data_IF_004502410028
#
_entry.id   IF_004502410028
#
_cell.length_a   1.000
_cell.length_b   1.000
_cell.length_c   1.000
_cell.angle_alpha   90.00
_cell.angle_beta   90.00
_cell.angle_gamma   90.00
#
_symmetry.space_group_name_H-M   'P 1'
#
loop_
_entity.id
_entity.type
_entity.pdbx_description
1 polymer ?
#
# COMPACT_ATOMS: atom_id res chain seq x y z
N UNK A 1 15.77 -10.47 1.52
CA UNK A 1 14.84 -9.47 1.57
C UNK A 1 15.70 -8.06 2.84
N UNK A 2 15.41 -7.14 2.38
CA UNK A 2 15.63 -6.17 3.44
C UNK A 2 14.49 -5.40 4.65
N UNK A 3 14.65 -5.41 5.55
CA UNK A 3 13.48 -4.85 6.69
C UNK A 3 13.71 -4.16 7.94
N UNK A 4 12.63 -2.74 8.10
CA UNK A 4 12.76 -2.16 9.19
C UNK A 4 11.52 -2.34 9.53
N UNK A 5 10.97 -1.38 10.99
CA UNK A 5 10.08 -1.84 11.38
C UNK A 5 8.48 -1.56 10.95
N UNK A 6 8.49 -0.77 10.22
CA UNK A 6 7.48 -0.67 9.07
C UNK A 6 6.86 -1.31 7.63
N UNK A 7 8.24 -1.92 7.17
CA UNK A 7 8.17 -2.95 6.42
C UNK A 7 8.20 -4.34 6.73
N UNK A 8 7.87 -5.04 8.23
CA UNK A 8 7.72 -6.26 9.00
C UNK A 8 6.32 -6.71 8.41
N UNK A 9 5.46 -6.14 8.51
CA UNK A 9 4.19 -6.67 8.32
C UNK A 9 4.03 -6.72 6.20
N UNK A 10 4.01 -6.08 5.87
CA UNK A 10 4.46 -6.29 4.56
C UNK A 10 5.61 -7.32 4.15
N UNK A 11 6.97 -7.42 4.65
CA UNK A 11 7.63 -8.53 4.92
C UNK A 11 6.49 -10.26 5.16
N UNK A 12 6.51 -10.19 6.17
CA UNK A 12 5.45 -11.18 6.98
C UNK A 12 4.76 -11.48 5.68
N UNK A 13 3.42 -10.53 5.49
CA UNK A 13 2.32 -11.30 4.41
C UNK A 13 3.27 -11.28 2.76
N UNK A 14 4.27 -10.89 2.35
CA UNK A 14 5.34 -11.40 1.27
C UNK A 14 5.72 -13.08 1.61
N UNK A 15 6.51 -13.26 2.74
CA UNK A 15 6.72 -14.68 3.28
C UNK A 15 5.80 -15.69 3.29
N UNK A 16 4.96 -15.28 3.87
CA UNK A 16 2.79 -16.09 4.06
C UNK A 16 2.63 -16.60 2.23
N UNK A 17 3.05 -15.43 1.83
CA UNK A 17 2.24 -16.17 0.11
C UNK A 17 3.11 -16.84 -0.22
N UNK A 18 4.51 -16.55 -0.42
CA UNK A 18 5.66 -17.29 -0.85
C UNK A 18 5.67 -19.08 -0.27
N UNK A 19 5.26 -19.43 1.30
CA UNK A 19 5.25 -20.44 1.56
C UNK A 19 3.76 -21.38 1.29
N UNK A 20 2.76 -20.49 1.87
CA UNK A 20 1.46 -21.26 1.85
C UNK A 20 0.54 -21.04 1.11
N UNK A 21 0.96 -20.10 -0.24
CA UNK A 21 0.10 -20.07 -1.59
C UNK A 21 0.70 -20.58 -2.57
N UNK A 22 1.94 -20.16 -2.50
CA UNK A 22 2.85 -20.42 -3.60
C UNK A 22 4.15 -22.03 -3.74
N UNK A 23 3.98 -22.18 -2.53
CA UNK A 23 4.80 -23.27 -2.34
C UNK A 23 6.05 -23.34 -2.13
N UNK A 24 6.59 -21.85 -2.30
CA UNK A 24 8.22 -21.64 -2.69
C UNK A 24 9.01 -22.35 -1.65
N UNK A 25 10.22 -23.30 -1.59
CA UNK A 25 10.87 -23.73 -0.59
C UNK A 25 12.53 -23.10 -1.29
N UNK A 26 12.35 -22.15 -0.97
CA UNK A 26 13.94 -21.21 -1.28
C UNK A 26 14.47 -20.69 0.10
N UNK A 27 15.16 -20.94 0.58
CA UNK A 27 15.62 -20.65 1.96
C UNK A 27 15.88 -19.05 1.62
N UNK A 28 15.56 -17.97 2.74
CA UNK A 28 15.17 -16.94 2.62
C UNK A 28 15.88 -16.45 4.14
N UNK A 29 16.53 -15.31 3.67
CA UNK A 29 17.75 -14.05 4.19
C UNK A 29 16.83 -13.16 4.46
N UNK A 30 16.75 -12.50 5.92
CA UNK A 30 16.17 -11.32 6.44
C UNK A 30 17.40 -10.18 6.97
N UNK A 31 17.62 -9.62 6.56
CA UNK A 31 18.32 -8.64 6.93
C UNK A 31 17.97 -7.14 7.42
N UNK A 32 18.63 -6.70 8.72
CA UNK A 32 18.15 -5.68 8.96
C UNK A 32 19.40 -4.38 9.92
N UNK A 33 19.00 -3.50 9.80
CA UNK A 33 19.89 -3.08 10.92
C UNK A 33 18.77 -2.49 12.27
N UNK A 34 20.08 -3.06 13.63
CA UNK A 34 19.42 -3.04 14.74
C UNK A 34 19.49 -1.98 15.16
N UNK A 35 19.91 -0.59 14.69
CA UNK A 35 19.61 0.80 15.07
C UNK A 35 18.40 1.11 14.72
N UNK A 36 17.71 0.78 13.59
CA UNK A 36 16.46 1.26 12.89
C UNK A 36 15.55 0.53 13.43
N UNK A 37 15.91 -0.64 14.55
CA UNK A 37 15.06 -1.28 15.05
C UNK A 37 14.82 -0.86 16.39
N UNK A 38 15.89 -0.34 17.16
CA UNK A 38 15.49 0.00 18.70
C UNK A 38 14.21 1.06 19.04
N UNK A 39 13.71 2.10 17.97
CA UNK A 39 12.81 2.48 18.89
C UNK A 39 11.48 1.88 18.46
N UNK A 40 11.46 0.42 18.18
CA UNK A 40 10.30 -0.18 18.08
C UNK A 40 10.88 -1.64 18.33
N UNK A 41 11.06 -2.35 19.73
CA UNK A 41 11.28 -3.37 20.75
C UNK A 41 10.30 -4.22 20.42
N UNK A 42 10.45 -4.98 19.94
CA UNK A 42 10.30 -6.36 19.22
C UNK A 42 9.26 -6.64 18.25
N UNK A 43 9.50 -5.32 17.06
CA UNK A 43 9.50 -5.55 15.59
C UNK A 43 9.37 -6.56 14.99
N UNK A 44 10.65 -7.28 15.11
CA UNK A 44 10.97 -8.64 14.16
C UNK A 44 10.68 -9.82 14.64
N UNK A 45 10.05 -10.01 15.95
CA UNK A 45 8.63 -11.23 16.80
C UNK A 45 7.86 -11.31 15.70
N UNK A 46 7.09 -10.91 14.86
CA UNK A 46 5.97 -11.26 13.96
C UNK A 46 6.92 -12.62 13.16
N UNK A 47 7.80 -11.85 12.71
CA UNK A 47 8.63 -12.91 11.35
C UNK A 47 9.72 -14.10 12.18
N UNK A 48 10.63 -13.48 13.24
CA UNK A 48 10.84 -14.67 14.03
C UNK A 48 10.11 -16.06 14.89
N UNK A 49 8.82 -15.82 14.94
CA UNK A 49 7.87 -16.74 15.44
C UNK A 49 7.58 -17.27 13.78
N UNK A 50 7.33 -16.30 12.81
CA UNK A 50 7.20 -17.36 11.69
C UNK A 50 7.72 -18.37 11.34
N UNK A 51 9.32 -17.97 11.45
CA UNK A 51 10.51 -18.39 11.53
C UNK A 51 10.68 -19.90 12.21
N UNK A 52 10.10 -19.37 13.97
CA UNK A 52 9.99 -20.84 14.16
C UNK A 52 9.26 -22.30 13.90
N UNK A 53 8.22 -22.00 13.34
CA UNK A 53 7.78 -22.89 12.48
C UNK A 53 8.01 -23.97 11.32
N UNK A 54 8.78 -25.02 11.82
CA UNK A 54 9.72 -25.83 10.64
C UNK A 54 8.53 -25.71 9.11
N UNK A 55 7.44 -25.93 9.94
CA UNK A 55 6.76 -25.99 8.12
C UNK A 55 6.59 -24.82 6.93
N UNK A 56 7.50 -23.92 7.77
CA UNK A 56 7.50 -22.65 7.03
C UNK A 56 9.07 -22.30 5.95
N UNK A 57 9.65 -23.62 6.64
CA UNK A 57 10.81 -23.55 5.67
C UNK A 57 12.23 -22.86 6.24
N UNK A 58 13.24 -22.38 5.93
CA UNK A 58 14.30 -22.05 6.18
C UNK A 58 14.80 -19.91 6.23
N UNK A 59 14.43 -19.88 7.08
CA UNK A 59 14.08 -18.33 7.45
C UNK A 59 15.16 -18.27 8.45
N UNK A 60 16.44 -17.05 7.49
CA UNK A 60 17.29 -16.65 8.40
C UNK A 60 17.74 -15.45 8.50
N UNK A 61 18.01 -14.51 10.20
CA UNK A 61 18.47 -13.22 10.02
C UNK A 61 19.69 -12.77 10.03
N UNK A 62 20.60 -11.61 9.59
CA UNK A 62 21.24 -11.13 9.73
C UNK A 62 21.07 -9.66 9.68
N UNK A 63 22.07 -9.13 10.96
CA UNK A 63 22.11 -7.65 11.34
C UNK A 63 23.15 -6.85 10.48
N UNK A 64 22.86 -5.91 9.75
CA UNK A 64 23.41 -5.03 9.29
C UNK A 64 24.13 -3.91 10.12
N UNK A 65 25.77 -3.93 10.28
CA UNK A 65 26.26 -3.10 11.05
C UNK A 65 27.02 -2.16 10.48
N UNK A 66 27.34 -2.36 9.24
CA UNK A 66 28.00 -0.84 8.70
C UNK A 66 27.14 0.49 8.83
N UNK A 67 27.80 1.72 8.83
CA UNK A 67 27.17 3.04 9.14
C UNK A 67 26.79 3.44 8.19
N UNK A 68 27.23 3.21 6.73
CA UNK A 68 26.82 4.06 5.87
C UNK A 68 25.72 3.16 4.84
N UNK A 69 25.56 1.48 5.27
CA UNK A 69 24.72 1.03 5.04
C UNK A 69 22.60 0.81 5.55
N UNK A 70 22.53 2.44 4.98
CA UNK A 70 20.99 3.18 5.57
C UNK A 70 20.14 2.90 4.56
N UNK A 71 19.09 2.95 4.63
CA UNK A 71 17.50 3.59 3.81
C UNK A 71 18.03 2.44 2.67
N UNK A 72 18.05 3.28 1.35
CA UNK A 72 18.36 2.14 0.09
C UNK A 72 19.59 1.45 -0.47
N UNK A 73 20.55 2.28 0.80
CA UNK A 73 22.22 1.50 0.46
C UNK A 73 21.79 0.19 0.95
N UNK A 74 21.37 -0.02 2.14
CA UNK A 74 21.02 -1.23 3.07
C UNK A 74 20.41 -2.55 1.88
N UNK A 75 19.65 -2.36 0.81
CA UNK A 75 19.42 -3.55 0.01
C UNK A 75 20.96 -4.04 -0.89
N UNK A 76 21.83 -2.65 -1.32
CA UNK A 76 22.96 -3.42 -1.76
C UNK A 76 23.94 -3.72 -0.94
N UNK A 77 23.90 -3.59 0.49
CA UNK A 77 24.65 -4.33 1.29
C UNK A 77 24.04 -6.02 1.50
N UNK A 78 22.90 -6.21 2.05
CA UNK A 78 22.49 -7.13 2.00
C UNK A 78 22.63 -8.10 0.74
N UNK A 79 22.67 -7.68 -0.83
CA UNK A 79 22.60 -8.38 -2.19
C UNK A 79 24.09 -8.55 -2.12
N UNK A 80 25.21 -7.84 -1.65
CA UNK A 80 26.71 -8.27 -1.73
C UNK A 80 27.05 -9.02 -0.27
N UNK A 81 26.22 -8.70 0.86
CA UNK A 81 26.78 -9.79 1.91
C UNK A 81 25.94 -10.99 2.24
N UNK A 82 25.01 -11.33 1.24
CA UNK A 82 24.60 -12.85 1.43
C UNK A 82 25.12 -14.06 1.40
N UNK A 83 24.54 -14.69 2.27
CA UNK A 83 25.10 -16.50 2.02
C UNK A 83 25.46 -17.31 0.86
N UNK A 84 23.89 -16.99 -0.11
CA UNK A 84 23.43 -17.39 -1.41
C UNK A 84 24.98 -17.13 -2.40
N UNK A 85 24.94 -17.75 -3.03
CA UNK A 85 26.12 -17.59 -4.45
C UNK A 85 24.88 -17.39 -5.61
N UNK A 86 23.58 -17.46 -5.46
CA UNK A 86 22.16 -17.46 -6.62
C UNK A 86 21.41 -16.66 -5.83
N UNK A 87 21.23 -15.37 -5.43
CA UNK A 87 19.93 -14.35 -5.03
C UNK A 87 19.09 -13.70 -5.90
N UNK A 88 18.05 -14.27 -5.52
CA UNK A 88 16.73 -13.55 -5.64
C UNK A 88 16.51 -12.27 -4.76
N UNK A 89 16.66 -10.88 -5.35
CA UNK A 89 16.50 -10.22 -4.26
C UNK A 89 14.89 -9.78 -4.39
N UNK A 90 14.59 -9.14 -3.54
CA UNK A 90 12.86 -9.31 -3.29
C UNK A 90 13.13 -7.96 -2.24
N UNK A 91 11.98 -6.78 -2.66
CA UNK A 91 11.73 -5.81 -1.42
C UNK A 91 10.80 -6.75 -0.56
N UNK A 92 10.54 -5.74 0.63
CA UNK A 92 9.90 -6.41 1.30
C UNK A 92 8.27 -6.31 0.71
N UNK A 93 7.82 -5.91 0.23
CA UNK A 93 6.18 -5.50 -0.08
C UNK A 93 6.13 -5.89 -1.80
N UNK A 94 7.16 -6.24 -2.27
CA UNK A 94 7.61 -7.08 -3.62
C UNK A 94 7.00 -8.22 -3.33
N UNK A 95 5.59 -8.28 -3.40
CA UNK A 95 4.37 -9.53 -3.75
C UNK A 95 4.89 -10.33 -4.61
N UNK A 96 5.37 -12.23 -4.93
CA UNK A 96 5.75 -12.77 -5.79
C UNK A 96 4.15 -13.29 -6.46
N UNK A 97 3.26 -13.30 -7.73
CA UNK A 97 2.08 -14.41 -7.73
C UNK A 97 2.35 -15.76 -8.53
N UNK A 98 3.55 -16.06 -8.63
CA UNK A 98 4.17 -17.27 -9.09
C UNK A 98 5.41 -17.60 -8.22
N UNK A 99 5.41 -19.05 -7.82
CA UNK A 99 6.66 -19.70 -7.34
C UNK A 99 8.03 -19.12 -8.18
N UNK A 100 8.62 -17.93 -7.39
CA UNK A 100 9.99 -17.26 -8.38
C UNK A 100 11.18 -18.68 -8.39
N UNK A 101 11.17 -19.89 -7.94
CA UNK A 101 12.09 -20.95 -8.18
C UNK A 101 12.54 -21.32 -9.24
N UNK A 102 12.06 -20.77 -10.70
CA UNK A 102 12.29 -21.30 -11.81
C UNK A 102 12.86 -19.85 -12.16
N UNK A 103 13.01 -19.13 -11.73
CA UNK A 103 14.04 -17.95 -12.08
C UNK A 103 15.23 -18.66 -12.11
N UNK A 104 15.85 -19.25 -11.27
CA UNK A 104 17.71 -19.79 -10.93
C UNK A 104 17.84 -20.95 -12.69
N UNK A 105 16.32 -21.14 -12.60
CA UNK A 105 16.67 -22.76 -13.74
C UNK A 105 16.17 -21.99 -15.49
N UNK A 106 16.58 -20.61 -15.56
CA UNK A 106 15.55 -20.00 -16.65
C UNK A 106 16.93 -19.92 -17.69
N UNK A 107 16.69 -20.16 -19.04
CA UNK A 107 18.05 -19.92 -20.23
C UNK A 107 18.45 -18.64 -19.65
N UNK A 108 18.09 -17.39 -19.22
CA UNK A 108 18.14 -15.91 -19.44
C UNK A 108 19.36 -15.99 -18.53
N UNK A 109 18.86 -16.69 -16.88
CA UNK A 109 19.88 -16.69 -15.78
C UNK A 109 21.15 -17.97 -16.01
N UNK A 110 20.47 -18.56 -16.72
CA UNK A 110 22.04 -19.71 -17.22
C UNK A 110 22.97 -19.01 -18.31
N UNK A 111 22.73 -18.05 -19.14
CA UNK A 111 23.17 -18.29 -19.92
C UNK A 111 24.01 -16.23 -19.30
N UNK A 112 23.38 -15.49 -18.63
CA UNK A 112 23.75 -14.60 -18.48
C UNK A 112 24.36 -14.27 -16.70
N UNK A 113 23.46 -15.01 -16.18
CA UNK A 113 24.08 -14.89 -14.36
C UNK A 113 23.03 -13.86 -13.63
N UNK A 114 22.78 -12.71 -14.67
CA UNK A 114 21.82 -11.73 -14.17
C UNK A 114 20.54 -11.20 -14.64
N UNK A 115 19.47 -11.43 -14.25
CA UNK A 115 18.00 -10.95 -14.56
C UNK A 115 17.35 -9.92 -13.76
N UNK A 116 17.58 -8.52 -14.70
CA UNK A 116 16.80 -7.30 -14.20
C UNK A 116 15.64 -7.02 -14.93
N UNK A 117 15.11 -6.19 -14.03
CA UNK A 117 13.33 -5.69 -14.67
C UNK A 117 13.78 -4.34 -14.94
N UNK A 118 12.95 -4.07 -16.04
CA UNK A 118 12.85 -2.46 -16.35
C UNK A 118 12.48 -2.20 -15.50
N UNK A 119 12.38 -0.47 -15.04
CA UNK A 119 11.36 0.79 -14.18
C UNK A 119 10.35 1.11 -15.04
N UNK A 120 9.74 1.45 -14.32
CA UNK A 120 9.06 2.93 -15.30
C UNK A 120 9.38 3.66 -16.20
N UNK A 121 10.54 4.18 -15.71
CA UNK A 121 11.15 5.10 -15.75
C UNK A 121 12.14 4.95 -17.35
N UNK A 122 12.05 5.61 -18.49
CA UNK A 122 12.76 5.54 -19.30
C UNK A 122 13.76 6.92 -19.68
N UNK A 123 14.59 6.91 -19.88
CA UNK A 123 15.46 8.09 -20.00
C UNK A 123 15.00 9.48 -20.85
N UNK A 124 13.64 9.00 -21.60
CA UNK A 124 13.31 10.25 -22.20
C UNK A 124 12.40 10.84 -21.27
N UNK A 125 12.03 10.40 -19.98
CA UNK A 125 10.81 10.85 -19.17
C UNK A 125 11.13 10.16 -17.95
N UNK A 126 12.17 10.03 -17.46
CA UNK A 126 13.14 10.11 -16.07
C UNK A 126 13.05 11.42 -15.29
N UNK A 127 13.16 11.19 -13.78
CA UNK A 127 12.85 12.69 -13.00
C UNK A 127 14.43 11.91 -11.80
N UNK A 128 15.03 10.92 -12.22
CA UNK A 128 16.38 10.64 -11.44
C UNK A 128 17.79 11.19 -11.79
N UNK A 129 17.63 11.99 -13.07
CA UNK A 129 18.89 12.66 -13.68
C UNK A 129 19.47 11.68 -14.69
N UNK A 130 19.11 10.40 -15.42
CA UNK A 130 19.28 9.58 -15.97
C UNK A 130 19.29 9.72 -17.41
N UNK A 131 18.35 10.98 -17.74
CA UNK A 131 18.56 11.72 -19.13
C UNK A 131 19.94 11.67 -19.74
N UNK A 132 19.81 11.50 -21.48
CA UNK A 132 20.88 11.77 -22.21
C UNK A 132 22.00 12.73 -22.22
N UNK A 133 21.82 13.93 -21.23
CA UNK A 133 22.14 15.35 -21.70
C UNK A 133 23.09 15.19 -19.75
N UNK A 134 22.59 14.43 -19.01
CA UNK A 134 23.39 14.27 -17.56
C UNK A 134 24.79 13.75 -17.38
N UNK A 135 25.36 14.67 -16.73
CA UNK A 135 26.46 14.48 -15.84
C UNK A 135 27.00 13.50 -15.55
N UNK A 136 26.18 12.47 -15.22
CA UNK A 136 26.53 10.98 -14.65
C UNK A 136 27.20 10.10 -15.74
N UNK A 137 26.87 10.59 -17.11
CA UNK A 137 27.61 10.14 -17.67
C UNK A 137 29.29 10.01 -18.18
N UNK A 138 29.01 11.20 -17.99
CA UNK A 138 30.83 12.12 -18.10
C UNK A 138 31.58 11.39 -16.53
N UNK A 139 30.90 11.70 -15.52
CA UNK A 139 31.15 10.96 -13.91
C UNK A 139 31.62 9.65 -14.51
N UNK A 140 30.64 9.44 -14.60
CA UNK A 140 30.84 7.15 -15.09
C UNK A 140 31.86 7.18 -15.88
N UNK A 141 32.15 8.18 -17.02
CA UNK A 141 32.73 7.57 -17.94
C UNK A 141 32.48 6.78 -19.01
N UNK A 142 31.27 7.08 -19.16
CA UNK A 142 30.51 5.95 -19.98
C UNK A 142 29.52 6.73 -21.02
N UNK A 143 30.05 6.19 -22.38
CA UNK A 143 28.18 6.61 -23.03
C UNK A 143 26.73 6.77 -23.26
N UNK A 144 25.96 7.38 -23.13
CA UNK A 144 24.68 7.15 -22.74
C UNK A 144 24.08 5.88 -23.02
N UNK A 145 23.32 5.37 -22.73
CA UNK A 145 22.57 4.24 -23.11
C UNK A 145 21.26 4.31 -22.88
N UNK A 146 20.50 4.24 -24.15
CA UNK A 146 19.12 4.61 -24.32
C UNK A 146 18.11 3.18 -24.43
N UNK A 147 17.76 3.02 -23.08
CA UNK A 147 17.56 1.61 -22.54
C UNK A 147 16.50 1.97 -21.49
N UNK A 148 15.44 1.10 -21.21
CA UNK A 148 15.00 1.44 -19.63
C UNK A 148 15.99 1.66 -18.20
N UNK A 149 15.56 2.24 -17.70
CA UNK A 149 15.95 1.74 -15.76
C UNK A 149 16.28 0.97 -15.68
N UNK A 150 16.32 -0.07 -14.46
CA UNK A 150 16.62 -0.58 -13.56
C UNK A 150 15.78 -0.73 -12.35
N UNK A 151 14.50 -1.53 -12.29
CA UNK A 151 14.15 -1.66 -10.96
C UNK A 151 14.75 -2.54 -10.19
N UNK A 152 15.48 -1.36 -8.90
CA UNK A 152 16.08 -2.32 -8.05
C UNK A 152 15.42 -2.97 -6.59
N UNK A 153 14.22 -2.99 -6.57
CA UNK A 153 13.39 -4.01 -5.40
C UNK A 153 13.23 -5.37 -5.78
N UNK A 154 13.76 -5.86 -7.13
CA UNK A 154 13.66 -7.21 -7.90
C UNK A 154 14.56 -7.71 -8.49
N UNK A 155 15.33 -8.52 -8.25
CA UNK A 155 16.69 -8.80 -9.28
C UNK A 155 16.97 -10.32 -9.14
N UNK A 156 17.88 -10.92 -10.21
CA UNK A 156 18.44 -12.27 -9.87
C UNK A 156 19.98 -12.28 -10.37
N UNK A 157 20.70 -12.72 -9.15
CA UNK A 157 22.25 -12.40 -9.65
C UNK A 157 22.88 -13.70 -9.12
N UNK A 158 23.46 -14.41 -9.89
CA UNK A 158 25.00 -15.22 -9.58
C UNK A 158 25.78 -14.12 -9.42
N UNK A 159 25.95 -14.42 -8.01
CA UNK A 159 27.21 -13.89 -7.01
C UNK A 159 28.86 -13.96 -7.49
N UNK A 160 28.89 -15.03 -7.68
CA UNK A 160 30.22 -15.60 -8.03
C UNK A 160 30.59 -15.12 -9.23
N UNK A 161 29.52 -15.15 -10.39
CA UNK A 161 29.99 -14.90 -11.80
C UNK A 161 30.06 -13.06 -11.75
N UNK A 162 29.67 -12.54 -11.24
CA UNK A 162 29.22 -11.36 -10.70
C UNK A 162 30.22 -10.70 -10.17
N UNK A 163 30.78 -10.91 -9.24
CA UNK A 163 31.78 -10.15 -8.42
C UNK A 163 32.41 -8.74 -8.26
N UNK A 164 32.70 -8.67 -9.71
CA UNK A 164 33.34 -7.73 -10.03
C UNK A 164 32.29 -6.43 -10.15
N UNK A 165 31.09 -6.40 -10.79
CA UNK A 165 30.17 -5.56 -11.38
C UNK A 165 29.56 -5.29 -9.90
N UNK A 166 29.10 -5.98 -8.62
CA UNK A 166 28.89 -5.48 -7.13
C UNK A 166 29.92 -5.32 -6.33
N UNK A 167 30.98 -5.18 -6.37
CA UNK A 167 31.71 -4.82 -6.50
C UNK A 167 31.70 -3.21 -6.40
N UNK A 168 31.58 -3.43 -8.07
CA UNK A 168 32.03 -1.36 -8.42
C UNK A 168 30.60 -0.50 -7.62
N UNK A 169 29.07 -1.81 -7.43
CA UNK A 169 27.62 -1.25 -7.21
C UNK A 169 28.17 -0.54 -5.56
N UNK A 170 28.41 -1.56 -4.94
CA UNK A 170 28.74 -1.44 -3.49
C UNK A 170 30.02 -0.18 -3.56
N UNK A 171 31.09 0.41 -4.61
CA UNK A 171 31.99 1.34 -4.54
C UNK A 171 30.76 2.50 -4.57
N UNK A 172 29.58 2.70 -5.85
CA UNK A 172 29.24 3.75 -6.37
C UNK A 172 28.13 4.03 -5.04
N UNK A 173 27.94 3.48 -4.16
CA UNK A 173 26.63 3.23 -2.74
C UNK A 173 27.35 4.26 -1.76
N UNK A 174 28.66 3.52 -1.26
CA UNK A 174 29.83 3.29 -0.45
C UNK A 174 31.11 4.80 -0.71
N UNK A 175 31.00 5.11 -1.54
CA UNK A 175 32.27 5.27 -1.50
C UNK A 175 32.10 7.13 -1.02
N UNK A 176 33.14 7.95 -0.32
CA UNK A 176 32.84 8.87 -0.11
C UNK A 176 33.88 9.77 -0.67
N UNK A 177 34.29 11.05 -0.65
CA UNK A 177 32.53 11.95 -0.93
C UNK A 177 31.55 11.28 -2.46
N UNK A 178 30.48 10.93 -1.72
CA UNK A 178 29.53 10.53 -2.93
C UNK A 178 28.79 11.42 -3.91
N UNK A 179 29.89 11.60 -4.96
CA UNK A 179 29.17 12.58 -6.23
C UNK A 179 27.80 12.50 -6.64
N UNK A 180 27.85 10.97 -6.49
CA UNK A 180 26.10 10.79 -7.26
C UNK A 180 25.23 11.68 -6.31
N UNK A 181 25.34 11.45 -5.01
CA UNK A 181 24.31 11.88 -4.07
C UNK A 181 24.67 13.62 -4.13
N UNK A 182 25.78 13.66 -3.59
CA UNK A 182 25.95 15.16 -3.66
C UNK A 182 25.46 16.34 -4.99
N UNK A 183 25.36 15.53 -6.31
CA UNK A 183 25.37 16.51 -7.30
C UNK A 183 23.85 15.85 -7.74
N UNK A 184 23.08 15.15 -7.36
CA UNK A 184 21.82 14.49 -7.29
C UNK A 184 21.70 13.79 -8.58
N UNK A 185 22.85 13.24 -8.95
CA UNK A 185 22.78 12.56 -10.28
C UNK A 185 22.10 11.08 -10.23
N UNK A 186 21.75 10.81 -9.16
CA UNK A 186 21.10 9.38 -8.98
C UNK A 186 20.11 9.00 -7.83
N UNK A 187 19.10 8.24 -7.74
CA UNK A 187 18.36 8.75 -6.47
C UNK A 187 18.71 7.49 -5.48
N UNK A 188 19.27 7.53 -4.40
CA UNK A 188 19.47 6.11 -3.45
C UNK A 188 20.11 5.29 -4.49
N UNK A 189 19.33 3.88 -4.47
CA UNK A 189 20.48 2.86 -5.23
C UNK A 189 19.41 2.24 -6.52
N UNK A 190 18.89 3.70 -6.75
CA UNK A 190 18.61 3.76 -8.52
C UNK A 190 19.32 3.38 -9.25
N UNK A 191 18.78 2.30 -10.25
CA UNK A 191 19.87 1.88 -11.16
C UNK A 191 21.41 1.83 -11.82
N UNK A 192 21.95 1.53 -10.17
CA UNK A 192 23.21 1.65 -9.72
C UNK A 192 23.82 -0.17 -9.93
N UNK A 193 22.66 -0.85 -10.54
CA UNK A 193 23.08 -2.05 -10.76
C UNK A 193 23.73 -2.43 -12.29
N UNK A 194 22.31 -1.70 -12.82
CA UNK A 194 22.44 -1.49 -14.12
C UNK A 194 23.90 -0.66 -14.90
N UNK A 195 24.29 0.31 -14.26
CA UNK A 195 25.17 1.52 -14.49
C UNK A 195 26.65 0.28 -14.30
N UNK A 196 26.81 -0.61 -13.12
CA UNK A 196 28.25 -1.04 -12.86
C UNK A 196 27.80 -2.22 -13.58
N UNK A 197 26.88 -3.02 -14.48
CA UNK A 197 27.10 -3.99 -15.06
C UNK A 197 27.45 -3.26 -16.59
N UNK A 198 26.88 -2.35 -17.18
CA UNK A 198 26.91 -1.57 -18.18
C UNK A 198 28.74 -1.04 -17.84
N UNK A 199 29.52 -0.49 -17.01
CA UNK A 199 30.32 0.10 -17.10
C UNK A 199 31.50 -1.26 -17.29
N UNK A 200 31.38 -2.38 -16.46
CA UNK A 200 32.19 -3.37 -16.73
C UNK A 200 31.93 -4.71 -17.95
N UNK A 201 31.00 -4.08 -18.92
CA UNK A 201 30.90 -4.80 -19.80
C UNK A 201 30.00 -6.38 -19.02
N UNK A 202 29.57 -6.55 -18.31
CA UNK A 202 29.41 -7.48 -17.66
C UNK A 202 27.91 -8.08 -18.10
N UNK A 203 27.66 -9.56 -18.21
CA UNK A 203 26.24 -9.98 -19.17
C UNK A 203 25.06 -9.92 -18.04
N UNK A 204 24.30 -9.12 -18.46
CA UNK A 204 22.61 -9.32 -17.81
C UNK A 204 21.82 -9.53 -18.93
N UNK A 205 20.97 -10.08 -18.77
CA UNK A 205 19.49 -9.95 -19.42
C UNK A 205 17.93 -8.83 -18.51
N UNK A 206 18.06 -7.70 -19.27
CA UNK A 206 16.92 -7.47 -18.93
C UNK A 206 15.60 -7.90 -19.55
N UNK A 207 14.53 -7.88 -18.97
CA UNK A 207 13.64 -8.62 -19.25
C UNK A 207 12.82 -7.58 -19.88
N UNK A 208 12.39 -8.32 -21.54
CA UNK A 208 11.52 -7.57 -22.23
C UNK A 208 10.42 -6.91 -22.41
N UNK A 209 9.78 -7.06 -21.08
CA UNK A 209 8.36 -7.27 -20.64
C UNK A 209 8.42 -5.55 -19.85
N UNK A 210 7.88 -4.26 -19.98
CA UNK A 210 8.01 -3.30 -19.30
C UNK A 210 7.07 -3.53 -18.37
N UNK A 211 6.92 -2.96 -17.33
CA UNK A 211 6.17 -2.87 -15.86
C UNK A 211 4.85 -2.57 -16.05
N UNK A 212 4.26 -3.82 -16.25
CA UNK A 212 2.60 -3.71 -16.28
C UNK A 212 1.62 -2.92 -15.38
N UNK A 213 0.53 -2.79 -15.54
CA UNK A 213 -0.78 -2.36 -14.45
C UNK A 213 -1.14 -4.24 -14.45
N UNK A 214 -1.32 -4.28 -13.42
CA UNK A 214 -2.38 -5.28 -12.69
C UNK A 214 -3.56 -5.06 -12.45
N UNK A 215 -4.53 -5.95 -13.17
CA UNK A 215 -5.97 -5.61 -12.94
C UNK A 215 -6.97 -6.14 -13.41
N UNK A 216 -8.07 -6.20 -13.39
CA UNK A 216 -9.07 -6.81 -14.20
C UNK A 216 -9.77 -6.38 -15.17
N UNK A 217 -9.85 -6.93 -16.81
CA UNK A 217 -10.54 -6.83 -17.77
C UNK A 217 -12.47 -7.03 -17.65
N UNK A 218 -12.79 -5.80 -17.35
CA UNK A 218 -14.13 -6.08 -17.43
C UNK A 218 -15.31 -6.82 -18.63
N UNK A 219 -15.93 -7.30 -18.37
CA UNK A 219 -17.23 -7.77 -19.87
C UNK A 219 -17.21 -6.93 -20.88
N UNK A 220 -16.72 -5.54 -20.52
CA UNK A 220 -17.09 -4.39 -21.28
C UNK A 220 -15.69 -4.08 -21.85
N UNK A 221 -14.60 -4.96 -21.76
CA UNK A 221 -13.28 -5.15 -22.66
C UNK A 221 -12.45 -3.29 -21.57
N UNK A 222 -13.33 -2.82 -20.50
CA UNK A 222 -12.06 -2.08 -19.89
C UNK A 222 -11.19 -2.77 -18.64
N UNK A 223 -9.99 -2.15 -18.60
CA UNK A 223 -9.10 -2.55 -18.17
C UNK A 223 -8.80 -1.48 -16.09
N UNK A 224 -9.12 -2.26 -15.43
CA UNK A 224 -9.07 -1.64 -13.99
C UNK A 224 -7.97 -2.39 -13.25
N UNK A 225 -7.20 -1.05 -12.92
CA UNK A 225 -6.01 -1.87 -11.88
C UNK A 225 -4.91 -0.68 -11.57
N UNK A 226 -4.58 -0.56 -10.67
CA UNK A 226 -3.68 -0.03 -10.16
C UNK A 226 -1.76 -0.55 -9.85
N UNK A 227 -2.25 -1.44 -9.41
CA UNK A 227 -0.98 -2.87 -8.83
C UNK A 227 -0.17 -2.51 -9.94
N UNK A 228 1.14 -2.17 -9.90
CA UNK A 228 2.39 -2.48 -10.19
C UNK A 228 2.44 -3.70 -10.86
N UNK A 229 2.39 -4.40 -11.92
CA UNK A 229 2.73 -6.22 -11.92
C UNK A 229 4.14 -5.79 -13.34
N UNK A 230 4.57 -7.00 -12.75
CA UNK A 230 6.22 -6.90 -13.25
C UNK A 230 6.31 -8.68 -13.46
N UNK A 231 6.32 -8.99 -15.05
CA UNK A 231 6.43 -10.24 -15.38
C UNK A 231 7.23 -10.48 -15.62
N UNK A 232 7.93 -11.85 -16.29
CA UNK A 232 8.47 -12.97 -16.92
C UNK A 232 7.87 -13.47 -18.01
N UNK A 233 8.14 -13.08 -19.55
CA UNK A 233 7.71 -13.57 -20.48
C UNK A 233 6.30 -14.22 -20.72
N UNK A 234 5.39 -12.55 -21.40
CA UNK A 234 3.76 -13.48 -21.13
C UNK A 234 3.14 -14.01 -22.40
N UNK A 235 2.81 -15.19 -22.32
CA UNK A 235 1.67 -15.36 -23.10
C UNK A 235 0.48 -15.48 -21.93
N UNK A 236 -0.20 -14.39 -21.65
CA UNK A 236 -1.27 -14.38 -21.00
C UNK A 236 -2.50 -15.36 -20.98
N UNK A 237 -3.17 -15.87 -20.62
CA UNK A 237 -4.22 -17.20 -20.56
C UNK A 237 -5.27 -16.66 -19.52
N UNK A 238 -6.39 -16.41 -20.20
CA UNK A 238 -7.52 -15.90 -19.94
C UNK A 238 -8.31 -17.06 -18.79
N UNK A 239 -8.46 -16.68 -17.63
CA UNK A 239 -9.42 -17.63 -17.08
C UNK A 239 -10.71 -16.61 -16.84
N UNK A 240 -11.89 -17.80 -17.56
CA UNK A 240 -13.56 -17.31 -17.35
C UNK A 240 -13.52 -17.84 -16.12
N UNK A 241 -14.68 -17.13 -15.39
CA UNK A 241 -15.53 -17.88 -14.03
C UNK A 241 -16.64 -17.16 -14.30
N UNK A 242 -17.67 -18.27 -13.91
CA UNK A 242 -18.76 -18.28 -14.47
C UNK A 242 -19.61 -17.88 -12.73
N UNK A 243 -20.89 -17.70 -13.14
CA UNK A 243 -22.22 -16.89 -12.16
C UNK A 243 -22.11 -18.02 -10.76
N UNK A 244 -22.61 -16.95 -9.34
CA UNK A 244 -23.71 -18.03 -8.77
C UNK A 244 -24.54 -16.47 -8.45
N UNK A 245 -26.03 -16.64 -8.58
CA UNK A 245 -26.77 -15.87 -8.15
C UNK A 245 -27.85 -16.68 -7.08
N UNK A 246 -28.47 -15.68 -6.72
CA UNK A 246 -29.56 -15.29 -5.79
C UNK A 246 -29.53 -15.50 -4.13
N UNK A 247 -30.10 -14.79 -3.18
CA UNK A 247 -31.34 -14.64 -2.12
C UNK A 247 -31.77 -13.47 -2.21
N UNK A 248 -33.01 -13.12 -2.70
CA UNK A 248 -33.94 -11.64 -2.41
C UNK A 248 -34.74 -12.22 -1.32
N UNK A 249 -34.78 -11.72 -0.09
CA UNK A 249 -36.07 -11.66 0.61
C UNK A 249 -36.61 -9.96 0.28
N UNK A 250 -37.72 -9.65 0.08
CA UNK A 250 -38.76 -8.37 0.03
C UNK A 250 -38.53 -7.58 1.42
N UNK A 251 -37.19 -7.29 1.70
CA UNK A 251 -37.48 -5.77 2.55
C UNK A 251 -38.53 -4.62 2.21
N UNK A 252 -38.83 -4.05 3.16
CA UNK A 252 -39.21 -2.61 2.98
C UNK A 252 -38.19 -1.90 3.19
N UNK A 253 -37.28 -1.42 1.39
CA UNK A 253 -36.30 -0.80 1.31
C UNK A 253 -36.80 0.60 2.04
N UNK A 254 -35.86 1.02 3.03
CA UNK A 254 -35.57 2.31 3.61
C UNK A 254 -35.61 3.31 2.12
N UNK A 255 -36.34 4.40 2.03
CA UNK A 255 -36.84 5.21 1.39
C UNK A 255 -35.18 6.42 1.51
N UNK A 256 -34.41 6.17 0.24
CA UNK A 256 -33.60 7.39 -0.01
C UNK A 256 -33.62 8.70 0.51
N UNK A 257 -32.76 9.64 1.37
CA UNK A 257 -32.77 10.66 1.92
C UNK A 257 -32.86 11.70 1.01
N UNK A 258 -34.44 12.71 1.13
CA UNK A 258 -34.32 13.57 0.08
C UNK A 258 -34.11 14.86 0.62
N UNK A 259 -32.77 15.82 0.64
CA UNK A 259 -32.22 16.18 1.45
C UNK A 259 -31.28 17.22 0.35
N UNK A 260 -31.13 18.41 0.41
CA UNK A 260 -29.73 18.99 -0.22
C UNK A 260 -28.35 18.49 -0.11
N UNK A 261 -28.26 17.80 1.02
CA UNK A 261 -26.61 17.50 1.66
C UNK A 261 -26.64 15.77 1.17
N UNK A 262 -27.48 15.63 0.21
CA UNK A 262 -27.15 14.01 -0.32
C UNK A 262 -27.53 14.19 -1.63
N UNK A 263 -26.55 14.35 -2.57
CA UNK A 263 -26.27 14.58 -3.95
C UNK A 263 -25.99 13.18 -4.88
N UNK A 264 -27.44 12.88 -6.11
CA UNK A 264 -27.26 11.22 -6.87
C UNK A 264 -27.23 12.15 -8.47
N UNK A 265 -26.71 11.07 -9.16
CA UNK A 265 -26.38 11.18 -10.42
C UNK A 265 -28.08 11.55 -10.61
N UNK A 266 -28.30 11.99 -12.24
CA UNK A 266 -29.57 11.79 -12.76
C UNK A 266 -30.09 10.22 -12.87
N UNK A 267 -28.89 9.45 -13.44
CA UNK A 267 -29.24 8.06 -13.41
C UNK A 267 -29.01 7.02 -12.37
N UNK A 268 -29.29 7.40 -11.35
CA UNK A 268 -28.68 6.78 -10.16
C UNK A 268 -30.07 5.76 -10.13
N UNK A 269 -29.48 4.82 -9.45
CA UNK A 269 -30.63 3.08 -9.31
C UNK A 269 -31.40 3.25 -8.15
N UNK A 270 -32.50 4.10 -7.90
CA UNK A 270 -33.40 4.26 -6.89
C UNK A 270 -33.49 3.09 -6.10
N UNK A 271 -33.28 1.68 -6.95
CA UNK A 271 -33.62 0.50 -6.07
C UNK A 271 -32.80 -0.08 -5.39
N UNK A 272 -31.44 0.40 -5.50
CA UNK A 272 -30.09 -0.26 -4.45
C UNK A 272 -30.77 -0.10 -2.99
N UNK A 273 -30.39 -0.99 -2.40
CA UNK A 273 -30.56 -1.12 -0.92
C UNK A 273 -29.66 -0.28 0.29
N UNK A 274 -30.36 0.29 1.00
CA UNK A 274 -29.29 0.98 1.76
C UNK A 274 -29.40 -0.10 3.61
N UNK A 275 -29.41 -1.33 3.59
CA UNK A 275 -29.55 -2.02 4.11
C UNK A 275 -28.22 -2.49 4.50
N UNK A 276 -27.28 -3.03 3.37
CA UNK A 276 -25.36 -2.70 3.16
C UNK A 276 -24.98 -1.58 2.05
N UNK A 277 -24.08 -0.94 2.75
CA UNK A 277 -23.24 0.23 1.66
C UNK A 277 -21.53 -0.16 2.18
N UNK A 278 -20.64 0.71 1.41
CA UNK A 278 -19.43 1.02 1.44
C UNK A 278 -19.87 2.90 1.56
N UNK A 279 -18.84 3.07 2.73
CA UNK A 279 -18.94 4.30 3.11
C UNK A 279 -16.87 4.93 2.80
N UNK A 280 -16.75 5.86 1.86
CA UNK A 280 -15.72 6.36 1.82
C UNK A 280 -15.23 7.97 2.12
N UNK A 281 -14.01 8.49 2.61
CA UNK A 281 -14.77 9.91 2.53
C UNK A 281 -13.46 10.64 1.50
N UNK A 282 -13.76 11.56 0.95
CA UNK A 282 -13.20 12.17 -0.10
C UNK A 282 -13.23 13.55 -0.11
N UNK A 283 -11.86 13.92 -0.43
CA UNK A 283 -11.85 15.61 -1.27
C UNK A 283 -11.03 15.38 -2.49
N UNK A 284 -10.75 16.48 -3.18
CA UNK A 284 -10.51 16.75 -4.32
C UNK A 284 -8.81 16.06 -4.89
N UNK A 285 -8.53 16.63 -3.35
CA UNK A 285 -6.82 15.92 -3.55
C UNK A 285 -7.03 14.32 -3.33
N UNK A 286 -7.69 13.66 -3.44
CA UNK A 286 -8.04 11.83 -3.73
C UNK A 286 -9.08 11.43 -4.63
N UNK A 287 -9.25 12.12 -5.40
CA UNK A 287 -10.12 11.85 -6.51
C UNK A 287 -9.57 11.01 -7.28
N UNK A 288 -8.40 10.88 -7.57
CA UNK A 288 -8.60 10.02 -8.49
C UNK A 288 -8.26 8.23 -7.77
N UNK A 289 -7.90 8.50 -6.68
CA UNK A 289 -7.94 6.89 -5.59
C UNK A 289 -8.98 6.88 -5.02
N UNK A 290 -9.89 7.61 -5.03
CA UNK A 290 -11.50 7.52 -4.80
C UNK A 290 -12.06 6.57 -5.88
N UNK A 291 -12.01 7.17 -7.03
CA UNK A 291 -12.46 6.94 -8.59
C UNK A 291 -11.90 5.15 -8.60
N UNK A 292 -10.79 5.14 -8.36
CA UNK A 292 -10.09 3.51 -8.26
C UNK A 292 -10.61 3.10 -7.44
N UNK A 293 -10.73 3.30 -6.37
CA UNK A 293 -11.85 2.23 -5.23
C UNK A 293 -12.82 2.11 -5.51
N UNK A 294 -13.77 2.94 -5.93
CA UNK A 294 -15.21 2.41 -6.62
C UNK A 294 -15.23 1.68 -7.86
N UNK A 295 -14.21 2.10 -8.59
CA UNK A 295 -14.26 1.13 -9.77
C UNK A 295 -13.88 -0.17 -9.34
N UNK A 296 -12.80 -0.27 -8.57
CA UNK A 296 -12.30 -1.67 -8.26
C UNK A 296 -13.39 -2.91 -7.38
N UNK A 297 -13.99 -1.85 -6.77
CA UNK A 297 -15.38 -2.43 -6.24
C UNK A 297 -16.16 -3.03 -7.03
N UNK A 298 -16.46 -2.50 -7.71
CA UNK A 298 -17.54 -2.80 -9.13
C UNK A 298 -17.12 -3.59 -9.86
N UNK A 299 -15.33 -3.70 -10.47
CA UNK A 299 -15.07 -4.78 -11.05
C UNK A 299 -15.32 -6.26 -10.21
N UNK A 300 -14.91 -5.91 -8.76
CA UNK A 300 -14.97 -7.03 -8.02
C UNK A 300 -16.45 -8.14 -7.85
N UNK A 301 -17.54 -7.70 -8.46
CA UNK A 301 -18.79 -7.27 -8.39
C UNK A 301 -19.96 -7.03 -7.38
N UNK A 302 -19.02 -5.88 -6.59
CA UNK A 302 -20.16 -5.27 -5.67
C UNK A 302 -20.53 -4.45 -6.07
N UNK A 303 -22.23 -4.58 -5.51
CA UNK A 303 -23.24 -3.98 -6.04
C UNK A 303 -24.13 -2.86 -4.72
N UNK A 304 -23.24 -2.76 -3.87
CA UNK A 304 -23.67 -1.97 -3.00
C UNK A 304 -23.88 -0.35 -3.06
N UNK A 305 -24.72 0.20 -2.53
CA UNK A 305 -24.61 1.58 -2.90
C UNK A 305 -23.21 2.07 -1.67
N UNK A 306 -22.42 3.30 -2.35
CA UNK A 306 -21.40 3.59 -1.73
C UNK A 306 -21.88 5.49 -1.91
N UNK A 307 -21.58 5.51 -0.56
CA UNK A 307 -21.77 6.91 0.18
C UNK A 307 -20.26 7.38 -0.01
N UNK A 308 -20.35 8.68 -0.50
CA UNK A 308 -19.26 9.36 -0.35
C UNK A 308 -19.11 10.55 0.56
N UNK A 309 -18.80 10.45 1.60
CA UNK A 309 -19.05 11.62 2.71
C UNK A 309 -17.65 12.77 1.97
N UNK A 310 -18.07 13.44 2.40
CA UNK A 310 -17.12 15.36 2.17
C UNK A 310 -17.91 16.27 3.25
N UNK A 311 -17.11 17.34 3.95
CA UNK A 311 -17.32 18.63 4.05
C UNK A 311 -17.24 19.75 4.18
N UNK A 312 -18.52 20.27 3.79
CA UNK A 312 -18.62 21.59 3.42
C UNK A 312 -18.52 21.14 1.57
N UNK A 313 -19.55 22.46 0.85
CA UNK A 313 -19.28 22.96 -0.47
C UNK A 313 -18.09 22.67 -1.50
N UNK A 314 -16.80 23.60 -0.25
CA UNK A 314 -15.72 23.26 -1.26
C UNK A 314 -14.65 22.23 -1.04
N UNK A 315 -14.63 21.31 -0.68
CA UNK A 315 -13.91 20.39 -0.41
C UNK A 315 -13.96 19.15 -1.63
N UNK A 316 -15.22 18.92 -2.21
CA UNK A 316 -15.21 18.25 -3.40
C UNK A 316 -16.11 19.23 -4.57
N UNK A 317 -15.34 19.64 -5.61
CA UNK A 317 -15.34 20.56 -6.71
C UNK A 317 -17.25 19.88 -7.58
N UNK A 318 -18.06 20.69 -8.12
CA UNK A 318 -18.82 20.22 -8.73
C UNK A 318 -18.38 19.36 -10.16
N UNK A 319 -17.49 19.69 -11.09
CA UNK A 319 -17.15 19.22 -11.66
C UNK A 319 -16.49 17.57 -11.43
N UNK A 320 -16.06 17.46 -10.17
CA UNK A 320 -15.63 16.18 -9.55
C UNK A 320 -16.76 15.30 -9.20
N UNK A 321 -17.88 15.66 -8.55
CA UNK A 321 -18.85 14.75 -8.20
C UNK A 321 -19.64 14.77 -9.50
N UNK A 322 -19.92 15.95 -11.04
CA UNK A 322 -20.76 14.69 -12.16
C UNK A 322 -19.83 14.04 -12.52
N UNK A 323 -18.21 14.32 -12.74
CA UNK A 323 -17.71 12.94 -13.67
C UNK A 323 -18.05 11.63 -12.21
N UNK A 324 -17.94 11.69 -11.35
CA UNK A 324 -17.82 10.69 -10.41
C UNK A 324 -19.63 9.91 -10.81
N UNK A 325 -20.64 10.63 -10.74
CA UNK A 325 -22.14 10.51 -11.30
C UNK A 325 -22.14 9.97 -12.69
N UNK A 326 -20.95 9.75 -13.06
CA UNK A 326 -21.32 9.50 -14.92
C UNK A 326 -20.34 8.01 -15.16
N UNK A 327 -19.94 7.88 -13.81
CA UNK A 327 -19.08 6.69 -13.87
C UNK A 327 -19.85 5.39 -13.37
N UNK A 328 -21.03 5.79 -11.99
CA UNK A 328 -21.62 4.88 -11.40
C UNK A 328 -22.69 5.45 -10.84
N UNK A 329 -23.74 4.52 -11.24
CA UNK A 329 -25.10 4.83 -10.93
C UNK A 329 -25.90 4.49 -9.53
N UNK A 330 -24.54 4.13 -8.26
CA UNK A 330 -25.13 3.86 -7.16
C UNK A 330 -24.40 4.47 -6.37
N UNK A 331 -23.41 5.81 -7.00
CA UNK A 331 -22.87 6.67 -5.70
C UNK A 331 -24.15 7.71 -4.73
N UNK A 332 -23.61 7.94 -4.04
CA UNK A 332 -24.40 9.08 -2.86
C UNK A 332 -23.38 9.83 -2.33
N UNK A 333 -23.07 11.06 -2.97
CA UNK A 333 -22.56 12.32 -1.80
C UNK A 333 -23.21 13.04 -1.07
N UNK A 334 -22.58 12.80 0.37
CA UNK A 334 -23.40 13.72 1.68
C UNK A 334 -22.49 14.07 2.14
N UNK A 335 -22.63 15.96 2.08
CA UNK A 335 -22.62 16.85 2.66
C UNK A 335 -22.63 16.65 4.40
N UNK A 336 -21.96 16.02 5.08
CA UNK A 336 -22.28 15.58 6.40
C UNK A 336 -21.84 16.72 7.64
N UNK A 337 -21.15 17.35 7.47
CA UNK A 337 -20.85 18.61 8.00
C UNK A 337 -21.61 19.97 7.99
N UNK A 338 -22.07 20.60 6.88
CA UNK A 338 -23.11 21.48 6.48
C UNK A 338 -24.83 21.27 7.05
N UNK A 339 -24.89 19.32 6.92
CA UNK A 339 -25.92 18.87 6.90
C UNK A 339 -26.45 19.14 9.07
N UNK A 340 -25.27 18.67 9.50
CA UNK A 340 -25.17 18.19 10.86
C UNK A 340 -24.73 20.06 11.54
N UNK A 341 -24.71 21.04 11.22
CA UNK A 341 -24.39 22.27 10.78
C UNK A 341 -26.05 23.01 10.88
N UNK A 342 -26.33 22.90 9.86
CA UNK A 342 -27.89 23.62 9.68
C UNK A 342 -28.42 22.74 10.79
N UNK A 343 -28.45 21.56 11.28
CA UNK A 343 -29.44 20.99 13.01
C UNK A 343 -29.15 21.68 13.88
N UNK A 344 -27.71 22.22 13.93
CA UNK A 344 -27.12 23.00 15.47
C UNK A 344 -26.23 21.96 16.37
N UNK A 345 -26.19 20.66 15.77
CA UNK A 345 -25.47 19.59 16.40
C UNK A 345 -23.78 19.94 16.10
N UNK A 346 -23.37 20.76 15.39
CA UNK A 346 -21.78 21.36 15.12
C UNK A 346 -22.13 22.69 15.02
N UNK A 347 -20.88 23.06 15.20
CA UNK A 347 -20.62 24.76 15.53
C UNK A 347 -19.81 24.91 14.32
N UNK A 348 -20.05 25.64 13.08
CA UNK A 348 -18.89 26.51 11.97
C UNK A 348 -17.78 26.27 12.20
N UNK A 349 -17.19 26.54 13.64
CA UNK A 349 -15.68 26.38 13.55
C UNK A 349 -15.22 25.08 14.10
N UNK A 350 -16.14 24.43 13.94
CA UNK A 350 -16.07 22.55 14.56
C UNK A 350 -16.01 21.97 12.85
N UNK A 351 -17.15 22.28 11.83
CA UNK A 351 -16.84 22.02 11.07
C UNK A 351 -15.50 21.81 9.90
N UNK A 352 -14.94 23.16 9.83
CA UNK A 352 -13.78 23.19 9.33
C UNK A 352 -12.73 22.34 10.03
N UNK A 353 -12.95 21.77 11.29
CA UNK A 353 -12.13 20.75 11.53
C UNK A 353 -12.06 19.28 11.33
N UNK A 354 -13.26 18.82 10.76
CA UNK A 354 -13.68 17.72 10.65
C UNK A 354 -13.50 17.66 9.13
N UNK A 355 -12.50 18.36 7.82
CA UNK A 355 -12.43 18.06 6.76
C UNK A 355 -11.18 17.31 6.23
N UNK A 356 -11.48 16.86 5.55
CA UNK A 356 -10.20 15.90 4.79
C UNK A 356 -10.50 14.74 5.81
N UNK A 357 -9.32 13.79 6.10
CA UNK A 357 -9.43 12.68 6.59
C UNK A 357 -9.72 12.43 8.31
N UNK A 358 -10.68 13.46 8.46
CA UNK A 358 -10.84 13.77 10.13
C UNK A 358 -12.52 13.54 10.24
N UNK A 359 -13.15 13.79 8.61
CA UNK A 359 -14.77 13.43 8.65
C UNK A 359 -15.26 11.71 9.18
N UNK A 360 -14.24 10.93 9.23
CA UNK A 360 -14.53 9.34 9.27
C UNK A 360 -15.84 9.62 9.99
N UNK A 361 -15.51 9.94 11.54
CA UNK A 361 -16.33 9.61 12.80
C UNK A 361 -17.78 10.04 12.73
N UNK A 362 -17.95 11.54 12.03
CA UNK A 362 -18.88 12.47 11.52
C UNK A 362 -19.48 11.39 10.49
N UNK A 363 -19.00 10.80 9.57
CA UNK A 363 -19.80 10.36 8.24
C UNK A 363 -20.53 8.65 9.08
N UNK A 364 -19.43 8.50 9.88
CA UNK A 364 -19.96 7.14 10.40
C UNK A 364 -21.47 7.41 11.75
N UNK A 365 -21.39 8.46 12.66
CA UNK A 365 -22.18 9.27 12.87
C UNK A 365 -23.61 9.41 12.21
N UNK A 366 -23.27 9.94 11.39
CA UNK A 366 -24.44 10.62 10.05
C UNK A 366 -24.73 9.58 9.23
N UNK A 367 -24.73 8.28 9.05
CA UNK A 367 -24.97 7.14 7.79
C UNK A 367 -26.44 7.00 8.69
N UNK A 368 -27.14 6.83 7.15
CA UNK A 368 -28.24 6.08 7.53
C UNK A 368 -28.20 4.47 6.85
N UNK A 369 -26.97 3.86 6.07
CA UNK A 369 -26.75 2.56 6.48
C UNK A 369 -26.65 1.99 7.28
N UNK A 370 -27.55 0.96 7.35
CA UNK A 370 -27.49 0.09 8.20
C UNK A 370 -26.20 -1.07 8.65
N UNK A 371 -26.06 -1.39 7.69
CA UNK A 371 -24.67 -2.44 7.85
C UNK A 371 -23.77 -1.90 7.34
N UNK A 372 -23.20 -0.19 7.59
CA UNK A 372 -22.31 0.23 6.92
C UNK A 372 -20.88 -0.39 6.68
N UNK A 373 -19.65 -0.25 5.67
CA UNK A 373 -18.34 -0.64 5.88
C UNK A 373 -17.46 0.72 5.71
N UNK A 374 -17.05 0.87 6.42
CA UNK A 374 -15.82 2.64 6.07
C UNK A 374 -14.67 1.78 5.43
N UNK A 375 -14.45 2.28 4.16
CA UNK A 375 -13.14 1.94 3.86
C UNK A 375 -12.54 3.47 3.41
N UNK A 376 -11.39 3.52 3.74
CA UNK A 376 -10.09 4.53 3.20
C UNK A 376 -10.13 4.45 1.46
N UNK A 377 -9.78 5.70 0.72
CA UNK A 377 -9.74 5.68 -0.11
C UNK A 377 -8.40 5.01 -0.58
N UNK A 378 -7.32 5.05 0.33
CA UNK A 378 -5.84 3.64 -0.07
C UNK A 378 -5.66 2.90 -0.03
N UNK A 379 -7.26 1.81 0.59
CA UNK A 379 -7.28 0.50 0.84
C UNK A 379 -7.13 -0.02 -0.62
N UNK A 380 -6.21 -0.90 -0.55
CA UNK A 380 -6.21 -2.03 -1.91
C UNK A 380 -6.82 -3.26 -1.57
N UNK A 381 -8.01 -3.63 -2.54
CA UNK A 381 -8.89 -4.44 -2.15
C UNK A 381 -8.59 -6.09 -3.27
N UNK A 382 -8.42 -7.28 -3.07
CA UNK A 382 -8.16 -8.25 -3.18
C UNK A 382 -9.71 -9.03 -3.49
N UNK A 383 -10.74 -9.09 -2.90
CA UNK A 383 -11.94 -9.50 -3.24
C UNK A 383 -12.63 -9.08 -2.72
N UNK A 384 -14.07 -8.68 -3.28
CA UNK A 384 -15.12 -7.65 -2.90
C UNK A 384 -15.63 -7.89 -1.14
N UNK A 385 -15.47 -7.05 -0.35
CA UNK A 385 -14.69 -6.83 0.88
C UNK A 385 -16.60 -7.05 1.52
N UNK A 386 -17.75 -6.89 0.64
CA UNK A 386 -18.85 -7.77 1.59
C UNK A 386 -18.91 -9.11 2.18
N UNK A 387 -17.81 -10.12 1.98
CA UNK A 387 -17.59 -11.11 2.38
C UNK A 387 -16.90 -10.60 4.22
N UNK A 388 -16.49 -9.40 4.46
CA UNK A 388 -16.13 -9.17 5.80
C UNK A 388 -17.43 -8.96 7.05
N UNK A 389 -18.46 -9.06 6.19
CA UNK A 389 -20.38 -8.85 6.94
C UNK A 389 -20.15 -10.47 7.32
N UNK A 390 -20.09 -11.14 6.77
CA UNK A 390 -20.36 -13.07 7.10
C UNK A 390 -19.21 -13.91 7.77
N UNK A 391 -18.38 -12.47 8.44
CA UNK A 391 -17.51 -13.31 9.85
C UNK A 391 -18.65 -13.22 10.77
N UNK A 392 -17.79 -14.48 11.41
CA UNK A 392 -18.31 -14.73 12.63
C UNK A 392 -18.33 -13.48 13.70
N UNK A 393 -17.37 -12.79 14.07
CA UNK A 393 -17.47 -11.71 14.29
C UNK A 393 -18.33 -10.31 14.48
N UNK A 394 -18.30 -10.57 12.96
CA UNK A 394 -19.43 -9.40 12.41
C UNK A 394 -21.26 -9.86 12.73
N UNK A 395 -21.02 -11.37 12.49
CA UNK A 395 -22.57 -11.47 12.47
C UNK A 395 -22.79 -11.64 14.32
N UNK A 396 -22.05 -11.89 15.09
CA UNK A 396 -22.40 -12.34 16.31
C UNK A 396 -22.44 -10.63 17.30
N UNK A 397 -21.36 -9.97 16.94
CA UNK A 397 -21.25 -8.59 17.73
C UNK A 397 -21.93 -7.28 16.43
N UNK A 398 -22.13 -7.44 15.68
CA UNK A 398 -22.39 -6.06 14.55
C UNK A 398 -21.29 -5.41 14.21
N UNK A 399 -20.45 -5.93 14.50
CA UNK A 399 -19.21 -4.83 14.16
C UNK A 399 -17.75 -5.87 13.89
N UNK A 400 -16.81 -5.58 13.26
CA UNK A 400 -15.71 -6.40 13.16
C UNK A 400 -14.75 -4.75 13.33
N UNK A 401 -13.44 -5.40 13.74
CA UNK A 401 -12.42 -3.86 13.96
C UNK A 401 -11.21 -4.82 13.71
N UNK A 402 -10.26 -3.95 13.10
CA UNK A 402 -9.01 -4.60 12.37
C UNK A 402 -7.86 -4.01 13.17
N UNK A 403 -7.06 -4.73 13.56
CA UNK A 403 -5.72 -3.75 14.33
C UNK A 403 -5.32 -3.25 13.25
N UNK A 404 -5.25 -1.66 13.60
CA UNK A 404 -4.42 -0.85 13.29
C UNK A 404 -2.90 -0.89 14.09
N UNK A 405 -2.01 0.18 13.53
CA UNK A 405 -0.27 -0.30 13.65
C UNK A 405 -0.34 -0.30 15.09
N UNK A 406 0.67 -1.11 15.57
CA UNK A 406 1.40 -1.51 17.04
C UNK A 406 2.09 -0.75 16.83
N UNK A 407 1.77 0.65 18.10
CA UNK A 407 2.98 1.62 18.47
C UNK A 407 3.72 1.48 19.44
N UNK A 408 4.97 0.72 19.42
CA UNK A 408 6.08 0.32 20.72
C UNK A 408 6.66 1.91 21.26
N UNK A 409 5.83 3.12 21.12
CA UNK A 409 6.38 4.24 21.11
C UNK A 409 5.44 4.68 22.36
N UNK A 410 6.49 5.39 23.74
CA UNK A 410 5.93 6.15 25.02
C UNK A 410 5.01 7.43 24.57
N UNK A 411 4.71 7.78 23.61
CA UNK A 411 3.93 8.98 23.15
C UNK A 411 2.49 8.78 23.38
N UNK A 412 2.58 9.35 24.54
CA UNK A 412 0.93 9.26 25.26
C UNK A 412 0.31 10.22 24.49
N UNK A 413 -1.20 10.52 24.73
CA UNK A 413 -1.82 11.66 24.23
C UNK A 413 -1.42 12.90 25.60
N UNK A 414 -0.17 13.37 25.79
CA UNK A 414 0.11 14.11 26.51
C UNK A 414 0.33 15.54 26.01
N UNK A 415 -0.60 15.86 25.10
CA UNK A 415 -1.08 17.59 24.68
C UNK A 415 -1.11 17.86 25.72
N UNK A 416 -0.70 19.42 25.41
CA UNK A 416 -1.16 20.51 26.78
C UNK A 416 -2.27 21.29 26.18
N UNK A 417 -3.34 21.30 26.82
CA UNK A 417 -4.50 22.45 26.69
C UNK A 417 -4.77 23.17 27.99
N UNK A 418 -4.33 24.45 27.67
CA UNK A 418 -4.54 25.44 28.74
C UNK A 418 -4.16 25.36 30.08
N UNK A 419 -2.50 24.51 29.74
CA UNK A 419 -1.78 23.88 31.46
C UNK A 419 -1.84 23.31 31.76
N UNK A 420 -3.12 22.55 31.23
CA UNK A 420 -3.61 21.01 31.77
C UNK A 420 -3.38 19.75 30.74
N UNK A 421 -2.56 18.51 31.42
CA UNK A 421 -2.36 17.29 30.18
C UNK A 421 -3.85 16.88 29.57
N UNK A 422 -3.84 16.93 28.47
CA UNK A 422 -4.93 16.91 27.53
C UNK A 422 -5.64 15.62 27.78
N UNK A 423 -5.20 14.61 28.42
CA UNK A 423 -5.37 13.28 28.82
C UNK A 423 -6.54 13.72 30.27
N UNK A 424 -5.47 14.17 30.85
CA UNK A 424 -6.36 14.91 32.38
C UNK A 424 -7.83 15.21 32.33
N UNK A 425 -7.24 16.39 31.18
CA UNK A 425 -8.37 17.14 31.32
C UNK A 425 -9.66 16.80 30.73
N UNK A 426 -9.68 16.00 29.78
CA UNK A 426 -10.67 15.19 29.10
C UNK A 426 -11.39 14.12 29.87
N UNK A 427 -10.34 13.09 31.14
CA UNK A 427 -10.68 12.00 31.98
C UNK A 427 -11.67 12.43 32.88
N UNK A 428 -11.58 14.03 32.83
CA UNK A 428 -12.43 14.95 34.00
C UNK A 428 -13.63 15.25 33.46
N UNK A 429 -13.35 16.17 32.11
CA UNK A 429 -14.51 16.61 31.81
C UNK A 429 -15.15 16.05 30.96
N UNK A 430 -15.23 14.73 30.71
CA UNK A 430 -16.00 13.69 29.98
C UNK A 430 -16.85 13.29 30.68
N UNK A 431 -18.19 13.56 30.12
CA UNK A 431 -19.60 13.47 30.49
C UNK A 431 -20.20 11.87 30.82
N UNK A 432 -19.45 10.96 31.52
CA UNK A 432 -19.91 9.87 31.64
C UNK A 432 -21.08 9.50 32.19
N UNK A 433 -21.76 9.80 32.35
CA UNK A 433 -22.92 9.55 33.06
C UNK A 433 -24.18 9.81 32.20
N UNK A 434 -23.92 10.89 30.80
CA UNK A 434 -24.23 10.58 29.19
C UNK A 434 -24.64 9.55 28.93
N UNK A 435 -23.90 8.82 29.02
CA UNK A 435 -23.35 7.72 28.26
C UNK A 435 -23.15 6.39 29.38
N UNK A 436 -23.98 6.68 30.43
CA UNK A 436 -23.80 5.28 31.50
C UNK A 436 -22.52 5.11 31.81
N UNK A 437 -21.59 5.20 31.24
CA UNK A 437 -19.99 5.10 32.14
C UNK A 437 -19.55 5.53 33.56
N UNK A 438 -18.79 4.29 34.00
CA UNK A 438 -17.92 4.76 35.20
C UNK A 438 -16.75 5.18 35.30
N UNK A 439 -16.23 6.11 35.63
CA UNK A 439 -15.08 6.94 35.72
C UNK A 439 -14.23 5.89 36.22
N UNK A 440 -13.66 4.70 36.03
CA UNK A 440 -12.77 3.67 36.56
C UNK A 440 -11.75 4.45 36.88
N UNK A 441 -11.16 5.66 36.15
CA UNK A 441 -9.44 5.96 36.60
C UNK A 441 -9.75 7.11 37.58
N UNK A 442 -11.08 7.38 38.35
CA UNK A 442 -11.17 8.41 39.03
C UNK A 442 -11.35 7.29 40.10
N UNK A 443 -11.83 6.41 40.59
CA UNK A 443 -12.20 5.28 41.63
C UNK A 443 -10.91 5.00 42.38
N UNK A 444 -9.37 4.83 41.48
CA UNK A 444 -8.57 4.47 42.44
C UNK A 444 -7.37 5.58 43.08
N UNK A 445 -7.51 6.72 42.68
CA UNK A 445 -7.17 8.43 43.19
C UNK A 445 -7.70 8.22 44.79
N UNK A 446 -8.70 7.95 45.54
CA UNK A 446 -9.47 7.83 46.92
C UNK A 446 -8.41 7.27 47.75
#
# INVERSE_FOLDING_TARGET
MVVYPKLVPSAYATIRALRDILGCSLPIEIWYRPDEMKDTPGALAPLQRLAQNYSVGDISFHKIFSPVAKRFVAKIYAIYRSFFDRVLFLDADNVPVRDPSFLFESPEFKETGAIFWPDFWHPTSTMFGLHSKSLLWELLDMPFVDMFEQESGQLVIDRQRHAAPLALVVFYALHEPNFLVHYKLAWGDKDLFRLAWLKLNASFHMIEAPPAMAGMVTRLSAFCGMTMSRTYNLKGQEDEIDDVAAFEESIIMPEHPISPFYKRGDGFDSSVSRDRGVMVCMHDGVLSMGLSLIRELRCLGNKELIQVYHCGEEELSASTVELLFSLDDRLEFVDACSDLESQGIISTNMTTKFRSWWIKPLAMYHTDVRHVMLLDVDDIIMRDPAVLRDLEGYVTTGTTFFYDRVLTKKKLLIGNDGGKLYLRKLLHEFDYARFNLLCFFLSKAS
#
